data_IF_408244497990
#
_entry.id   IF_408244497990
#
_cell.length_a   1.000
_cell.length_b   1.000
_cell.length_c   1.000
_cell.angle_alpha   90.00
_cell.angle_beta   90.00
_cell.angle_gamma   90.00
#
_symmetry.space_group_name_H-M   'P 1'
#
loop_
_entity.id
_entity.type
_entity.pdbx_description
1 polymer ?
#
# COMPACT_ATOMS: atom_id res chain seq x y z
N UNK A 1 20.06 1.86 5.82
CA UNK A 1 20.64 0.79 5.15
C UNK A 1 19.89 0.15 4.61
N UNK A 2 20.18 -0.52 3.88
CA UNK A 2 19.02 -1.29 3.50
C UNK A 2 19.55 -3.35 3.94
N UNK A 3 18.71 -3.77 4.59
CA UNK A 3 19.05 -5.53 5.01
C UNK A 3 18.68 -6.66 4.39
N UNK A 4 17.18 -6.03 4.23
CA UNK A 4 16.72 -7.07 2.96
C UNK A 4 15.94 -6.73 2.53
N UNK A 5 15.35 -7.58 1.17
CA UNK A 5 14.64 -7.16 0.05
C UNK A 5 13.50 -8.30 -0.23
N UNK A 6 12.85 -8.08 -0.62
CA UNK A 6 11.82 -9.13 -1.40
C UNK A 6 11.28 -8.53 -2.51
N UNK A 7 11.45 -9.34 -3.86
CA UNK A 7 10.39 -8.82 -4.81
C UNK A 7 9.31 -10.00 -5.04
N UNK A 8 8.21 -9.32 -5.01
CA UNK A 8 7.16 -10.46 -5.00
C UNK A 8 7.35 -11.67 -6.08
N UNK A 9 7.77 -10.73 -7.05
CA UNK A 9 7.27 -11.79 -9.03
C UNK A 9 8.92 -12.88 -8.66
N UNK A 10 9.92 -12.53 -7.96
CA UNK A 10 11.55 -13.28 -8.03
C UNK A 10 11.33 -14.11 -6.75
N UNK A 11 10.65 -14.06 -5.88
CA UNK A 11 10.79 -14.61 -4.70
C UNK A 11 10.14 -15.49 -4.44
N UNK A 12 10.43 -16.52 -3.94
CA UNK A 12 9.70 -18.11 -4.19
C UNK A 12 8.54 -18.01 -2.01
N UNK A 13 7.15 -18.33 -2.55
CA UNK A 13 6.59 -18.40 -1.62
C UNK A 13 7.22 -19.23 -0.53
N UNK A 14 6.68 -18.57 0.91
CA UNK A 14 7.14 -19.09 2.25
C UNK A 14 6.49 -19.00 3.32
N UNK A 15 6.55 -20.24 4.10
CA UNK A 15 5.64 -20.20 5.33
C UNK A 15 6.22 -20.68 6.56
N UNK A 16 6.16 -19.66 7.03
CA UNK A 16 6.99 -19.37 8.39
C UNK A 16 5.75 -19.83 9.71
N UNK A 17 7.17 -20.50 10.60
CA UNK A 17 6.40 -21.37 11.23
C UNK A 17 5.62 -20.22 12.48
N UNK A 18 4.73 -20.87 13.59
CA UNK A 18 4.22 -19.86 14.61
C UNK A 18 4.75 -19.33 15.29
N UNK A 19 4.80 -17.73 15.12
CA UNK A 19 5.97 -17.15 17.03
C UNK A 19 5.22 -17.50 18.23
N UNK A 20 4.26 -18.01 18.27
CA UNK A 20 3.39 -18.47 19.45
C UNK A 20 2.99 -17.37 20.36
N UNK A 21 2.69 -15.90 20.01
CA UNK A 21 1.93 -14.84 20.06
C UNK A 21 0.99 -14.30 19.01
N UNK A 22 -0.06 -13.42 18.95
CA UNK A 22 -0.06 -12.21 18.43
C UNK A 22 0.24 -11.54 17.99
N UNK A 23 1.21 -11.27 16.71
CA UNK A 23 2.21 -10.05 16.61
C UNK A 23 1.69 -8.73 16.44
N UNK A 24 0.16 -8.78 16.95
CA UNK A 24 -0.51 -7.39 16.66
C UNK A 24 -0.79 -6.77 18.08
N UNK A 25 -1.36 -7.54 19.09
CA UNK A 25 -1.77 -7.54 20.47
C UNK A 25 -1.23 -8.14 21.33
N UNK A 26 0.14 -9.18 21.24
CA UNK A 26 0.91 -9.87 22.11
C UNK A 26 0.51 -11.01 22.83
N UNK A 27 -1.48 -11.37 22.78
CA UNK A 27 -2.24 -12.39 23.04
C UNK A 27 -1.31 -13.82 23.03
N UNK A 28 -1.57 -14.25 23.55
CA UNK A 28 -1.04 -15.83 23.84
C UNK A 28 -1.88 -16.60 24.64
N UNK A 29 -1.89 -17.93 24.37
CA UNK A 29 -3.10 -19.30 24.38
C UNK A 29 -3.75 -18.93 23.94
N UNK A 30 -4.54 -18.35 23.24
CA UNK A 30 -5.59 -18.18 22.61
C UNK A 30 -5.88 -18.91 21.14
N UNK A 31 -6.45 -18.89 20.07
CA UNK A 31 -6.39 -19.75 19.07
C UNK A 31 -5.53 -18.76 18.37
N UNK A 32 -4.72 -19.06 17.11
CA UNK A 32 -4.14 -17.78 16.05
C UNK A 32 -4.39 -18.44 14.51
N UNK A 33 -4.89 -17.71 13.96
CA UNK A 33 -4.91 -17.67 12.42
C UNK A 33 -3.82 -17.37 11.85
N UNK A 34 -3.72 -17.99 10.35
CA UNK A 34 -2.37 -17.25 9.83
C UNK A 34 -3.08 -16.15 8.84
N UNK A 35 -1.10 -14.99 9.44
CA UNK A 35 -1.37 -14.09 8.76
C UNK A 35 -0.96 -13.78 7.26
N UNK A 36 -0.96 -13.04 6.47
CA UNK A 36 -0.62 -12.87 5.17
C UNK A 36 0.08 -11.62 5.73
N UNK A 37 1.92 -11.64 5.20
CA UNK A 37 2.60 -10.50 5.55
C UNK A 37 2.09 -9.58 4.20
N UNK A 38 2.31 -9.99 3.76
CA UNK A 38 1.29 -8.83 2.62
C UNK A 38 0.21 -9.20 1.73
N UNK A 39 -0.72 -8.65 1.88
CA UNK A 39 -2.11 -8.76 1.27
C UNK A 39 -2.15 -9.49 0.56
N UNK A 40 -3.23 -11.28 0.48
CA UNK A 40 -3.07 -11.95 -0.70
C UNK A 40 -3.78 -11.74 -2.00
N UNK A 41 -4.52 -10.94 -1.90
CA UNK A 41 -4.94 -9.69 -3.07
C UNK A 41 -4.18 -9.39 -3.97
N UNK A 42 -2.82 -8.74 -3.08
CA UNK A 42 -1.68 -8.48 -4.06
C UNK A 42 -0.82 -9.16 -4.22
N UNK A 43 -0.38 -9.88 -3.03
CA UNK A 43 1.09 -11.15 -2.62
C UNK A 43 0.89 -12.11 -2.89
N UNK A 44 -0.47 -12.77 -3.31
CA UNK A 44 -0.73 -14.25 -3.09
C UNK A 44 -0.37 -14.80 -1.47
N UNK A 45 0.65 -16.12 -1.74
CA UNK A 45 0.92 -16.52 -0.21
C UNK A 45 2.42 -15.88 -0.30
N UNK A 46 3.16 -14.76 -0.79
CA UNK A 46 4.36 -14.56 -0.92
C UNK A 46 4.93 -14.73 0.24
N UNK A 47 4.82 -14.58 1.32
CA UNK A 47 4.70 -15.16 3.00
C UNK A 47 3.53 -14.62 4.17
N UNK A 48 3.33 -16.66 4.52
CA UNK A 48 2.08 -16.40 5.50
C UNK A 48 3.29 -16.85 6.79
N UNK A 49 3.09 -16.13 7.88
CA UNK A 49 2.84 -16.53 9.48
C UNK A 49 2.05 -17.35 9.83
N UNK A 50 2.36 -18.80 9.89
CA UNK A 50 1.32 -19.33 10.83
C UNK A 50 1.36 -19.16 11.77
N UNK A 51 -0.58 -19.47 12.37
CA UNK A 51 -0.52 -18.77 13.74
C UNK A 51 -0.32 -17.84 14.56
N UNK A 52 -0.13 -16.55 13.65
CA UNK A 52 0.29 -15.30 14.32
C UNK A 52 -0.54 -14.22 14.16
N UNK A 53 -2.35 -14.25 14.23
CA UNK A 53 -3.27 -13.21 14.69
C UNK A 53 -4.37 -13.74 15.25
N UNK A 54 -4.72 -13.29 16.20
CA UNK A 54 -5.73 -13.27 16.83
C UNK A 54 -6.98 -12.93 16.27
N UNK A 55 -8.51 -13.23 16.67
CA UNK A 55 -9.33 -13.53 16.19
C UNK A 55 -9.61 -11.79 15.57
N UNK A 56 -9.70 -11.43 16.95
CA UNK A 56 -9.71 -9.96 17.05
C UNK A 56 -9.11 -8.70 16.73
N UNK A 57 -7.71 -8.94 16.45
CA UNK A 57 -6.89 -8.29 15.89
C UNK A 57 -7.73 -8.52 13.90
N UNK A 58 -7.85 -9.52 13.77
CA UNK A 58 -7.72 -10.21 11.96
C UNK A 58 -9.10 -9.49 12.09
N UNK A 59 -10.17 -9.11 12.99
CA UNK A 59 -11.55 -8.64 12.56
C UNK A 59 -11.24 -7.05 12.27
N UNK A 60 -10.69 -6.65 13.06
CA UNK A 60 -10.13 -5.03 13.40
C UNK A 60 -9.40 -5.26 11.79
N UNK A 61 -8.63 -5.91 11.87
CA UNK A 61 -7.37 -5.90 10.21
C UNK A 61 -8.55 -5.80 8.85
N UNK A 62 -9.10 -6.82 9.17
CA UNK A 62 -10.39 -6.71 7.75
C UNK A 62 -10.80 -5.81 7.00
N UNK A 63 -11.59 -4.96 8.06
CA UNK A 63 -12.42 -4.09 7.73
C UNK A 63 -11.82 -2.77 6.90
N UNK A 64 -10.87 -2.81 7.26
CA UNK A 64 -10.15 -1.56 6.34
C UNK A 64 -9.19 -2.00 5.44
N UNK A 65 -8.64 -3.19 5.42
CA UNK A 65 -8.39 -3.84 4.24
C UNK A 65 -9.03 -4.47 3.04
N UNK A 66 -10.29 -4.78 3.29
CA UNK A 66 -10.83 -5.38 1.96
C UNK A 66 -11.54 -3.73 1.69
N UNK A 67 -11.52 -2.44 2.41
CA UNK A 67 -11.81 -1.47 2.18
C UNK A 67 -10.90 -1.13 0.81
N UNK A 68 -9.84 -1.12 1.03
CA UNK A 68 -9.00 -0.82 0.35
C UNK A 68 -8.52 -1.59 -1.17
N UNK A 69 -8.67 -2.86 -0.55
CA UNK A 69 -8.31 -3.50 -1.53
C UNK A 69 -9.34 -4.37 -2.29
N UNK A 70 -10.65 -4.19 -1.97
CA UNK A 70 -11.86 -4.38 -2.87
C UNK A 70 -12.22 -2.98 -3.36
N UNK A 71 -12.80 -2.33 -2.54
CA UNK A 71 -13.41 -1.01 -3.24
C UNK A 71 -12.08 -0.37 -4.00
N UNK A 72 -11.58 0.28 -3.41
CA UNK A 72 -10.52 1.35 -4.10
C UNK A 72 -9.26 0.44 -5.16
N UNK A 73 -9.08 -0.66 -4.80
CA UNK A 73 -8.42 -1.30 -5.93
C UNK A 73 -8.91 -2.20 -6.67
N UNK A 74 -10.49 -2.54 -6.72
CA UNK A 74 -10.62 -3.35 -7.13
C UNK A 74 -10.67 -3.53 -8.39
N UNK A 75 -11.03 -2.70 -9.26
CA UNK A 75 -11.18 -2.70 -10.36
C UNK A 75 -9.88 -2.86 -11.43
N UNK A 76 -8.59 -2.19 -10.69
CA UNK A 76 -7.63 -2.09 -10.88
C UNK A 76 -7.06 -3.69 -11.32
N UNK A 77 -6.97 -3.82 -9.78
CA UNK A 77 -6.60 -5.40 -9.96
C UNK A 77 -7.57 -6.52 -10.42
N UNK A 78 -8.65 -6.15 -10.91
CA UNK A 78 -9.32 -6.80 -11.64
C UNK A 78 -8.67 -6.66 -13.59
N UNK A 79 -8.30 -5.60 -13.66
CA UNK A 79 -7.39 -5.85 -14.67
C UNK A 79 -6.05 -5.62 -14.94
N UNK A 80 -5.45 -6.04 -13.94
CA UNK A 80 -4.23 -6.46 -14.07
C UNK A 80 -3.85 -7.70 -13.32
N UNK A 81 -5.04 -9.09 -14.04
CA UNK A 81 -5.50 -9.68 -13.26
C UNK A 81 -4.56 -10.65 -11.85
N UNK A 82 -4.38 -9.73 -10.94
CA UNK A 82 -3.99 -9.47 -9.79
C UNK A 82 -4.98 -10.73 -9.31
N UNK A 83 -4.27 -11.58 -7.68
CA UNK A 83 -4.88 -12.95 -7.32
C UNK A 83 -6.01 -12.63 -6.44
N UNK A 84 -7.38 -13.29 -6.78
CA UNK A 84 -8.45 -13.45 -6.15
C UNK A 84 -8.56 -14.80 -5.78
N UNK A 85 -9.16 -14.87 -4.61
CA UNK A 85 -10.36 -16.39 -4.55
C UNK A 85 -11.65 -16.25 -4.84
N UNK A 86 -12.23 -15.28 -5.01
CA UNK A 86 -13.79 -15.11 -5.68
C UNK A 86 -13.37 -14.98 -7.00
N UNK A 87 -12.77 -15.88 -7.52
CA UNK A 87 -13.21 -14.80 -9.45
C UNK A 87 -14.17 -14.50 -9.73
N UNK A 88 -15.36 -15.28 -9.46
CA UNK A 88 -17.02 -14.94 -9.65
C UNK A 88 -17.38 -13.70 -9.65
N UNK A 89 -16.82 -13.17 -8.28
CA UNK A 89 -16.95 -11.39 -8.00
C UNK A 89 -16.07 -10.64 -8.61
N UNK A 90 -15.51 -10.86 -9.91
CA UNK A 90 -14.29 -9.87 -10.14
C UNK A 90 -14.57 -9.19 -10.92
N UNK A 91 -14.33 -7.82 -10.70
CA UNK A 91 -15.01 -6.69 -11.57
C UNK A 91 -15.50 -7.37 -13.33
N UNK A 92 -16.19 -6.93 -13.89
CA UNK A 92 -16.53 -6.98 -15.35
C UNK A 92 -16.32 -5.41 -15.88
N UNK A 93 -16.47 -4.89 -15.34
CA UNK A 93 -17.05 -3.39 -16.19
C UNK A 93 -15.97 -2.33 -15.28
N UNK A 94 -15.66 -1.51 -15.71
CA UNK A 94 -15.28 0.12 -15.13
C UNK A 94 -16.02 0.95 -15.53
N UNK A 95 -16.77 1.55 -14.66
CA UNK A 95 -17.35 3.05 -14.26
C UNK A 95 -16.81 3.90 -14.42
N UNK A 96 -17.29 4.67 -15.45
CA UNK A 96 -16.24 5.93 -15.21
C UNK A 96 -17.76 7.26 -15.59
N UNK A 97 -17.66 8.04 -14.17
CA UNK A 97 -18.73 8.64 -14.03
C UNK A 97 -17.81 10.42 -15.16
N UNK A 98 -18.80 10.60 -16.01
CA UNK A 98 -17.77 11.19 -17.51
C UNK A 98 -18.58 12.64 -16.75
N UNK A 99 -17.72 14.07 -17.27
CA UNK A 99 -17.78 15.23 -16.71
C UNK A 99 -17.40 16.16 -17.37
N UNK A 100 -18.11 17.45 -17.41
CA UNK A 100 -17.79 18.54 -18.54
C UNK A 100 -16.79 19.21 -17.63
N UNK A 101 -15.69 19.81 -18.10
CA UNK A 101 -15.21 20.49 -16.49
C UNK A 101 -14.56 21.96 -17.31
N UNK A 102 -14.03 22.59 -16.55
CA UNK A 102 -13.41 24.72 -17.22
C UNK A 102 -12.30 24.14 -17.38
N UNK A 103 -11.35 25.45 -17.83
CA UNK A 103 -9.83 25.18 -18.77
C UNK A 103 -9.24 24.86 -16.82
N UNK A 104 -9.83 25.19 -15.08
CA UNK A 104 -9.31 25.03 -14.51
C UNK A 104 -9.63 23.94 -13.49
N UNK A 105 -10.85 22.68 -14.44
CA UNK A 105 -10.42 21.48 -13.96
C UNK A 105 -11.58 21.21 -13.71
N UNK A 106 -12.23 22.45 -13.22
CA UNK A 106 -13.38 22.22 -11.91
C UNK A 106 -14.82 21.52 -12.83
N UNK A 107 -15.17 20.39 -11.80
CA UNK A 107 -16.77 20.62 -12.30
C UNK A 107 -17.77 21.58 -12.99
N UNK A 108 -17.74 21.64 -14.05
CA UNK A 108 -19.05 22.40 -14.62
C UNK A 108 -20.92 21.61 -14.48
N UNK A 109 -20.83 20.57 -15.26
CA UNK A 109 -21.74 19.31 -15.28
C UNK A 109 -21.53 17.61 -15.43
N UNK A 110 -22.42 17.33 -14.79
CA UNK A 110 -22.47 16.16 -14.47
C UNK A 110 -22.78 15.36 -15.86
N UNK A 111 -22.02 14.19 -17.09
CA UNK A 111 -22.76 13.41 -18.16
C UNK A 111 -22.85 12.35 -18.07
N UNK A 112 -22.87 11.94 -16.67
CA UNK A 112 -23.58 10.70 -16.14
C UNK A 112 -22.40 9.79 -16.61
N UNK A 113 -22.59 8.01 -16.17
CA UNK A 113 -21.99 7.18 -16.14
C UNK A 113 -21.91 6.28 -17.36
N UNK A 114 -20.53 6.09 -17.65
CA UNK A 114 -20.15 4.99 -19.10
C UNK A 114 -19.36 3.83 -18.61
N UNK A 115 -20.60 3.01 -18.50
CA UNK A 115 -20.03 1.14 -17.94
C UNK A 115 -19.38 0.95 -19.28
N UNK A 116 -17.74 -0.02 -19.46
CA UNK A 116 -16.74 -0.28 -20.12
C UNK A 116 -16.24 -2.14 -19.61
N UNK A 117 -16.36 -2.67 -20.46
CA UNK A 117 -15.71 -3.69 -20.35
C UNK A 117 -14.00 -3.71 -19.58
N UNK A 118 -13.91 -4.40 -18.65
CA UNK A 118 -12.72 -3.94 -17.82
C UNK A 118 -11.09 -4.16 -19.29
N UNK A 119 -12.17 -5.04 -20.27
CA UNK A 119 -10.50 -5.47 -21.19
C UNK A 119 -10.59 -4.39 -22.69
N UNK A 120 -11.44 -2.96 -22.45
CA UNK A 120 -11.93 -1.95 -23.19
C UNK A 120 -11.55 -0.78 -22.48
N UNK A 121 -11.27 -0.96 -21.27
CA UNK A 121 -11.10 0.42 -20.31
C UNK A 121 -9.93 0.37 -20.06
N UNK A 122 -9.56 2.21 -19.79
CA UNK A 122 -8.59 2.16 -19.26
C UNK A 122 -7.79 1.90 -17.96
N UNK A 123 -6.45 1.38 -17.87
CA UNK A 123 -5.97 1.23 -16.99
C UNK A 123 -5.99 2.80 -15.73
N UNK A 124 -6.54 2.19 -14.59
CA UNK A 124 -6.53 3.39 -13.39
C UNK A 124 -6.08 2.76 -12.17
N UNK A 125 -5.10 3.33 -11.85
CA UNK A 125 -4.42 3.23 -10.27
C UNK A 125 -4.44 4.45 -9.36
N UNK A 126 -5.03 4.11 -8.64
CA UNK A 126 -5.69 5.39 -7.54
C UNK A 126 -4.87 5.20 -6.12
N UNK A 127 -3.89 6.18 -5.65
CA UNK A 127 -2.81 5.57 -4.21
C UNK A 127 -2.91 6.94 -3.49
N UNK A 128 -2.49 6.63 -2.35
CA UNK A 128 -2.45 8.38 -1.30
C UNK A 128 -1.15 8.42 -1.85
N UNK A 129 -0.21 9.72 -1.63
CA UNK A 129 0.81 9.93 -1.94
C UNK A 129 1.03 10.68 -0.40
N UNK A 130 1.48 10.39 0.14
CA UNK A 130 1.94 11.19 1.43
C UNK A 130 3.62 12.32 1.80
N UNK A 131 3.67 13.58 2.46
CA UNK A 131 4.95 13.72 2.91
C UNK A 131 5.39 12.44 3.50
N UNK A 132 6.89 12.65 3.98
CA UNK A 132 7.79 11.51 4.81
C UNK A 132 6.57 11.60 6.26
N UNK A 133 7.36 10.39 6.80
CA UNK A 133 7.05 10.19 8.00
C UNK A 133 7.29 11.56 8.72
N UNK A 134 6.30 12.07 9.73
CA UNK A 134 7.03 12.80 10.58
C UNK A 134 7.83 12.49 12.00
N UNK A 135 8.29 11.66 12.12
CA UNK A 135 9.15 11.16 13.13
C UNK A 135 10.90 11.49 12.41
N UNK A 136 10.41 11.42 11.05
CA UNK A 136 11.99 11.65 10.67
C UNK A 136 12.78 12.95 11.06
N UNK A 137 11.51 14.19 10.91
CA UNK A 137 12.42 15.03 11.13
C UNK A 137 12.33 15.97 9.72
N UNK A 138 12.19 15.41 8.91
CA UNK A 138 11.68 16.38 7.16
C UNK A 138 11.40 17.30 7.78
N UNK A 139 11.66 18.15 7.02
CA UNK A 139 10.97 19.41 6.47
C UNK A 139 9.42 19.57 5.61
N UNK A 140 8.63 19.82 6.08
CA UNK A 140 6.95 19.91 5.33
C UNK A 140 6.76 21.37 5.29
N UNK A 141 6.61 21.09 3.80
CA UNK A 141 6.05 22.62 3.65
C UNK A 141 4.18 22.45 3.71
N UNK A 142 3.72 23.37 4.80
CA UNK A 142 2.04 23.38 5.35
C UNK A 142 0.80 22.61 4.46
N UNK A 143 1.16 23.18 3.39
CA UNK A 143 0.77 22.95 2.19
C UNK A 143 0.77 21.45 1.69
N UNK A 144 1.85 20.51 1.82
CA UNK A 144 1.59 19.37 1.63
C UNK A 144 1.73 18.49 2.91
N UNK A 145 1.35 18.75 4.26
CA UNK A 145 1.39 18.25 5.16
C UNK A 145 0.54 17.17 5.60
N UNK A 146 -0.47 16.84 4.52
CA UNK A 146 -1.84 15.28 4.76
C UNK A 146 -1.40 14.99 3.82
N UNK A 147 -0.70 15.10 2.45
CA UNK A 147 -0.57 14.50 0.98
C UNK A 147 -1.70 14.45 0.77
N UNK A 148 -1.94 13.82 -0.52
CA UNK A 148 -3.36 14.22 -1.88
C UNK A 148 -2.70 12.92 -2.40
N UNK A 149 -3.91 12.28 -2.97
CA UNK A 149 -4.35 11.51 -4.46
C UNK A 149 -3.08 11.81 -5.22
N UNK A 150 -2.99 10.28 -5.66
CA UNK A 150 -1.94 10.15 -6.30
C UNK A 150 -2.78 9.14 -7.53
N UNK A 151 -1.76 9.21 -8.70
CA UNK A 151 -3.50 8.83 -9.76
C UNK A 151 -2.27 8.21 -11.12
N UNK A 152 -2.47 7.03 -11.57
CA UNK A 152 -2.09 6.32 -13.43
C UNK A 152 -3.42 6.47 -13.89
N UNK A 153 -3.25 6.92 -14.95
CA UNK A 153 -4.29 6.62 -15.84
C UNK A 153 -3.77 6.73 -17.24
N UNK A 154 -4.21 5.34 -17.91
CA UNK A 154 -3.66 5.24 -18.86
C UNK A 154 -4.28 5.94 -20.60
N UNK A 155 -3.38 6.90 -20.89
CA UNK A 155 -4.20 7.84 -21.71
C UNK A 155 -4.77 7.52 -23.31
N UNK A 156 -3.79 6.63 -23.71
CA UNK A 156 -3.85 5.47 -24.71
C UNK A 156 -5.58 4.95 -25.33
N UNK A 157 -6.16 4.45 -23.85
CA UNK A 157 -7.46 4.44 -23.38
C UNK A 157 -8.59 5.09 -23.66
N UNK A 158 -7.78 6.11 -22.52
CA UNK A 158 -8.68 6.83 -22.06
C UNK A 158 -9.13 8.14 -22.95
N UNK A 159 -8.17 8.93 -23.58
CA UNK A 159 -8.49 9.62 -24.38
C UNK A 159 -9.45 9.49 -25.18
N UNK A 160 -9.62 8.19 -26.39
CA UNK A 160 -10.69 7.67 -27.50
C UNK A 160 -12.29 7.69 -26.97
N UNK A 161 -11.99 7.63 -25.40
CA UNK A 161 -13.35 7.38 -24.75
C UNK A 161 -13.58 9.09 -24.51
N UNK A 162 -12.65 9.79 -23.55
CA UNK A 162 -13.26 11.25 -23.64
C UNK A 162 -13.47 11.65 -24.64
N UNK A 163 -13.03 11.69 -26.10
CA UNK A 163 -13.24 12.42 -26.93
C UNK A 163 -14.58 11.75 -27.98
N UNK A 164 -14.73 10.78 -27.72
CA UNK A 164 -16.15 10.04 -28.34
C UNK A 164 -17.48 10.77 -27.33
N UNK A 165 -16.93 11.02 -26.01
CA UNK A 165 -18.09 11.44 -24.93
C UNK A 165 -17.89 13.02 -25.20
N UNK A 166 -17.17 13.92 -25.79
CA UNK A 166 -17.41 15.21 -25.76
C UNK A 166 -17.74 15.85 -27.29
N UNK A 167 -17.47 14.58 -28.55
CA UNK A 167 -18.27 14.39 -29.50
C UNK A 167 -19.79 14.43 -29.31
N UNK A 168 -20.34 13.21 -28.29
CA UNK A 168 -21.70 12.56 -28.18
C UNK A 168 -22.66 14.00 -27.43
N UNK A 169 -21.91 14.67 -26.62
CA UNK A 169 -22.48 15.58 -25.88
C UNK A 169 -22.25 17.39 -26.65
N UNK A 170 -21.94 16.98 -27.19
CA UNK A 170 -21.47 18.46 -28.04
C UNK A 170 -20.37 19.72 -27.34
N UNK A 171 -19.92 19.15 -26.46
CA UNK A 171 -18.99 19.77 -25.20
C UNK A 171 -17.58 20.08 -25.86
N UNK A 172 -16.29 20.66 -24.90
CA UNK A 172 -14.82 20.84 -25.57
C UNK A 172 -13.91 19.88 -24.39
N UNK A 173 -14.74 19.93 -23.51
CA UNK A 173 -13.92 19.68 -22.10
C UNK A 173 -14.51 18.30 -21.59
N UNK A 174 -14.00 17.13 -21.75
CA UNK A 174 -14.75 16.02 -20.49
C UNK A 174 -13.82 15.56 -19.79
N UNK A 175 -13.85 15.21 -18.79
CA UNK A 175 -13.12 14.27 -17.97
C UNK A 175 -14.19 12.93 -17.25
N UNK A 176 -13.44 12.46 -16.60
CA UNK A 176 -14.06 11.54 -15.10
C UNK A 176 -14.09 11.89 -13.77
N UNK A 177 -14.56 11.48 -13.31
CA UNK A 177 -14.58 11.73 -11.74
C UNK A 177 -13.77 10.15 -11.08
N UNK A 178 -12.65 10.39 -10.42
CA UNK A 178 -12.39 9.53 -9.98
C UNK A 178 -12.99 8.89 -8.67
N UNK A 179 -12.61 7.67 -7.68
CA UNK A 179 -12.92 7.38 -6.51
C UNK A 179 -12.02 7.89 -5.61
N UNK A 180 -12.60 8.66 -4.51
CA UNK A 180 -11.90 8.66 -3.74
C UNK A 180 -10.56 7.45 -3.09
N UNK A 181 -9.54 8.21 -2.52
CA UNK A 181 -8.82 6.99 -1.83
C UNK A 181 -8.83 7.51 -0.27
N UNK A 182 -9.14 6.19 -0.02
CA UNK A 182 -9.36 6.38 1.64
C UNK A 182 -7.78 6.13 2.36
N UNK A 183 -7.58 7.51 2.73
CA UNK A 183 -6.24 7.73 2.97
C UNK A 183 -5.94 6.64 4.60
N UNK A 184 -6.52 7.01 5.61
CA UNK A 184 -6.66 6.11 6.49
C UNK A 184 -6.70 4.41 6.58
N UNK A 185 -7.45 3.91 5.24
CA UNK A 185 -7.63 3.12 5.31
C UNK A 185 -6.36 2.12 4.32
N UNK A 186 -6.01 3.03 3.53
CA UNK A 186 -4.91 2.91 2.57
C UNK A 186 -3.21 2.66 3.67
N UNK A 187 -2.96 3.86 4.10
CA UNK A 187 -1.98 3.80 5.31
C UNK A 187 -1.74 3.08 6.04
N UNK A 188 -2.96 2.67 6.65
CA UNK A 188 -2.86 1.33 7.95
C UNK A 188 -2.80 -0.09 7.39
N UNK A 189 -2.80 -0.27 5.83
CA UNK A 189 -2.50 -1.68 5.40
C UNK A 189 -1.24 -1.54 5.31
N UNK A 190 -0.50 -0.23 5.15
CA UNK A 190 0.95 -0.25 5.02
C UNK A 190 1.71 -0.43 6.41
N UNK A 191 1.18 -0.11 7.35
CA UNK A 191 1.64 -0.18 8.54
C UNK A 191 1.28 -1.63 8.85
N UNK A 192 0.55 -2.38 8.60
CA UNK A 192 0.24 -3.47 8.68
C UNK A 192 1.26 -4.78 7.96
N UNK A 193 1.30 -4.56 6.88
CA UNK A 193 2.60 -4.94 5.88
C UNK A 193 3.82 -4.78 6.28
N UNK A 194 3.97 -3.72 6.09
CA UNK A 194 5.34 -3.25 7.37
C UNK A 194 5.73 -3.63 8.41
N UNK A 195 4.92 -4.37 9.54
CA UNK A 195 5.04 -4.46 10.84
C UNK A 195 5.01 -6.22 10.76
N UNK A 196 3.89 -6.49 9.74
CA UNK A 196 4.26 -7.92 9.55
C UNK A 196 5.01 -8.35 8.88
N UNK A 197 5.83 -7.56 8.51
CA UNK A 197 7.27 -8.02 7.47
C UNK A 197 8.62 -8.36 8.02
N UNK A 198 8.85 -7.03 9.11
CA UNK A 198 9.39 -7.16 10.46
C UNK A 198 9.37 -8.26 11.78
N UNK A 199 8.40 -8.48 11.57
CA UNK A 199 7.76 -9.40 12.37
C UNK A 199 8.23 -10.94 11.89
N UNK A 200 7.82 -11.13 10.99
CA UNK A 200 8.49 -12.48 9.93
C UNK A 200 9.97 -12.42 10.17
N UNK A 201 10.84 -11.33 9.78
CA UNK A 201 11.86 -11.14 9.22
C UNK A 201 13.11 -11.67 10.42
N UNK A 202 12.64 -10.82 11.74
CA UNK A 202 13.18 -10.88 12.69
C UNK A 202 12.62 -11.54 14.14
N UNK A 203 11.32 -11.64 13.97
CA UNK A 203 10.07 -11.91 14.90
C UNK A 203 9.71 -11.05 16.07
N UNK A 204 8.51 -11.59 16.51
CA UNK A 204 7.96 -10.31 17.40
C UNK A 204 8.53 -9.53 18.31
N UNK A 205 9.45 -10.31 18.73
CA UNK A 205 10.12 -10.19 20.41
C UNK A 205 11.59 -9.15 19.98
N UNK A 206 11.85 -9.01 18.76
CA UNK A 206 12.93 -8.77 18.62
C UNK A 206 13.27 -6.95 18.43
N UNK A 207 11.90 -6.65 18.49
CA UNK A 207 11.43 -4.97 18.63
C UNK A 207 10.93 -4.63 19.15
N UNK A 208 10.57 -3.26 19.52
CA UNK A 208 9.80 -2.28 20.11
C UNK A 208 9.18 -1.92 19.01
N UNK A 209 7.16 -2.07 18.99
CA UNK A 209 6.66 -1.64 17.61
C UNK A 209 6.08 -0.03 18.05
N UNK A 210 6.08 0.88 17.06
CA UNK A 210 5.17 1.79 17.02
C UNK A 210 4.05 2.05 16.61
N UNK A 211 3.84 0.69 15.45
CA UNK A 211 2.52 0.87 14.52
C UNK A 211 0.94 0.03 15.11
N UNK A 212 1.21 -0.65 16.52
CA UNK A 212 0.39 -1.20 16.67
C UNK A 212 -1.31 -0.55 16.80
N UNK A 213 -1.07 0.72 17.95
CA UNK A 213 -2.04 1.38 17.53
C UNK A 213 -2.70 2.02 16.53
N UNK A 214 -1.76 2.21 15.44
CA UNK A 214 -2.83 2.71 14.10
C UNK A 214 -3.21 1.14 13.37
N UNK A 215 -2.77 -0.02 13.84
CA UNK A 215 -3.10 -1.02 13.19
C UNK A 215 -4.45 -1.39 13.61
N UNK A 216 -4.44 -1.29 14.74
CA UNK A 216 -5.79 -1.81 15.52
C UNK A 216 -6.55 -0.68 15.74
N UNK A 217 -6.52 0.15 14.71
CA UNK A 217 -7.42 1.14 14.88
C UNK A 217 -7.66 2.16 16.13
N UNK A 218 -6.88 2.02 16.77
CA UNK A 218 -6.78 2.68 18.27
C UNK A 218 -6.08 4.47 18.38
N UNK A 219 -5.68 4.42 17.24
CA UNK A 219 -5.18 6.00 16.97
C UNK A 219 -4.64 6.35 15.46
N UNK A 220 -5.86 7.42 14.50
CA UNK A 220 -5.43 7.84 13.27
C UNK A 220 -4.31 8.65 13.21
N UNK A 221 -3.26 8.84 14.10
CA UNK A 221 -2.08 9.43 13.30
C UNK A 221 -1.01 8.89 12.83
N UNK A 222 -1.63 8.14 11.30
CA UNK A 222 -0.84 7.31 10.73
C UNK A 222 0.49 8.07 10.26
N UNK A 223 0.56 9.59 9.84
CA UNK A 223 1.10 10.22 9.25
C UNK A 223 2.33 10.33 9.92
N UNK A 224 2.13 9.99 11.37
CA UNK A 224 3.51 9.82 12.29
C UNK A 224 4.57 9.16 11.67
N UNK A 225 4.29 7.71 11.24
CA UNK A 225 4.86 6.78 11.11
C UNK A 225 5.21 6.26 9.90
N UNK A 226 4.13 6.60 9.15
CA UNK A 226 3.76 6.31 7.52
C UNK A 226 3.88 7.27 6.69
N UNK A 227 4.69 7.31 5.39
CA UNK A 227 4.56 8.51 4.71
C UNK A 227 5.41 8.14 3.48
N UNK A 228 6.35 8.95 2.27
CA UNK A 228 6.70 8.68 1.21
C UNK A 228 7.99 9.31 1.46
N UNK A 229 8.90 8.52 0.83
CA UNK A 229 10.56 9.36 0.94
C UNK A 229 10.95 9.23 -0.64
N UNK A 230 11.20 9.65 -1.42
CA UNK A 230 12.02 9.59 -2.69
C UNK A 230 13.25 9.72 -2.63
N UNK A 231 13.87 8.72 -3.40
CA UNK A 231 15.83 8.34 -3.41
C UNK A 231 16.31 7.38 -2.29
N UNK A 232 15.27 6.59 -1.28
CA UNK A 232 15.50 5.90 0.00
C UNK A 232 15.17 4.44 -0.60
N UNK A 233 14.36 4.26 -1.94
CA UNK A 233 14.28 2.55 -1.88
C UNK A 233 14.20 2.74 -3.59
N UNK A 234 14.87 3.77 -4.29
CA UNK A 234 15.33 3.97 -5.80
C UNK A 234 16.46 2.93 -6.09
N UNK A 235 16.78 1.67 -5.24
CA UNK A 235 18.26 1.19 -6.04
C UNK A 235 17.40 0.44 -7.75
N UNK A 236 17.69 0.90 -8.99
CA UNK A 236 17.62 0.72 -9.97
C UNK A 236 15.95 0.50 -10.59
N UNK A 237 15.65 2.15 -11.49
CA UNK A 237 15.27 1.55 -12.30
C UNK A 237 13.33 1.38 -12.35
N UNK A 238 12.42 1.27 -13.81
CA UNK A 238 11.60 0.44 -13.59
C UNK A 238 11.86 -1.07 -14.17
N UNK A 239 11.70 -1.51 -12.76
CA UNK A 239 12.37 -3.22 -12.33
C UNK A 239 11.56 -3.95 -12.98
N UNK A 240 10.58 -3.81 -13.13
CA UNK A 240 9.14 -4.81 -14.14
C UNK A 240 8.02 -5.23 -12.76
N UNK A 241 8.47 -4.72 -11.41
CA UNK A 241 7.65 -5.40 -10.29
C UNK A 241 6.60 -5.04 -10.30
N UNK A 242 5.96 -6.07 -9.73
CA UNK A 242 4.25 -6.21 -9.17
C UNK A 242 4.43 -5.16 -7.74
N UNK A 243 5.21 -5.81 -7.09
CA UNK A 243 5.40 -5.54 -5.46
C UNK A 243 6.47 -5.25 -4.62
N UNK A 244 7.52 -4.53 -4.53
CA UNK A 244 8.75 -4.85 -3.73
C UNK A 244 8.85 -4.30 -2.16
N UNK A 245 9.29 -5.05 -1.13
CA UNK A 245 9.27 -4.35 -0.17
C UNK A 245 11.17 -5.04 0.42
N UNK A 246 11.57 -4.00 1.20
CA UNK A 246 13.02 -3.61 1.27
C UNK A 246 12.11 -3.00 3.29
N UNK A 247 13.36 -3.80 4.16
CA UNK A 247 13.62 -3.55 5.35
C UNK A 247 14.88 -2.99 5.31
N UNK A 248 15.25 -1.74 6.38
CA UNK A 248 16.67 -1.46 6.54
C UNK A 248 16.30 -0.43 8.04
N UNK A 249 17.62 -0.23 8.26
CA UNK A 249 17.70 0.89 9.66
C UNK A 249 17.92 2.33 8.87
N UNK A 250 17.29 3.04 9.67
CA UNK A 250 17.77 4.84 9.74
C UNK A 250 18.85 5.17 9.89
N UNK A 251 19.57 6.21 9.07
CA UNK A 251 20.66 6.32 9.72
C UNK A 251 21.03 7.30 10.95
N UNK A 252 21.97 6.55 12.05
CA UNK A 252 22.29 7.80 12.94
C UNK A 252 22.68 8.94 13.23
N UNK A 253 22.38 9.79 11.94
CA UNK A 253 22.80 11.29 11.20
C UNK A 253 21.19 11.58 12.23
N UNK A 254 20.70 11.12 11.98
CA UNK A 254 19.01 11.16 12.16
C UNK A 254 18.65 11.86 13.41
N UNK A 255 20.18 11.68 14.66
CA UNK A 255 19.83 11.57 15.81
C UNK A 255 18.23 11.04 16.42
N UNK A 256 17.58 11.36 17.19
CA UNK A 256 16.81 10.97 17.75
C UNK A 256 15.55 9.51 17.37
N UNK A 257 15.72 9.65 15.94
CA UNK A 257 15.27 8.96 14.85
C UNK A 257 16.12 7.86 14.38
N UNK A 258 17.48 7.94 15.09
CA UNK A 258 18.31 6.74 14.10
C UNK A 258 18.48 5.65 14.47
N UNK A 259 18.78 4.56 13.98
CA UNK A 259 18.70 3.53 14.50
C UNK A 259 17.14 2.37 14.62
N UNK A 260 16.38 3.51 13.79
CA UNK A 260 14.70 2.85 13.82
C UNK A 260 14.59 2.02 12.61
N UNK A 261 13.74 0.84 12.71
CA UNK A 261 13.55 -0.08 11.93
C UNK A 261 12.60 0.87 10.67
N UNK A 262 12.81 0.63 9.70
CA UNK A 262 12.16 0.84 8.41
C UNK A 262 12.24 0.09 7.24
N UNK A 263 10.50 0.06 6.32
CA UNK A 263 10.35 -0.52 5.94
C UNK A 263 10.10 0.11 4.41
N UNK A 264 10.74 -0.07 3.38
CA UNK A 264 10.21 0.30 2.09
C UNK A 264 9.28 -0.33 1.25
N UNK A 265 8.12 0.36 0.64
CA UNK A 265 7.39 -0.52 -0.26
C UNK A 265 6.92 0.33 -1.11
N UNK A 266 6.88 -0.32 -2.61
CA UNK A 266 6.54 0.40 -3.96
C UNK A 266 5.11 -0.88 -4.78
N UNK A 267 4.08 -0.10 -4.64
CA UNK A 267 3.69 -1.17 -6.09
C UNK A 267 3.64 -0.65 -7.56
N UNK A 268 3.24 -1.82 -7.98
CA UNK A 268 3.68 -1.81 -9.85
C UNK A 268 4.36 -0.39 -9.80
N UNK A 269 5.57 -0.68 -9.68
CA UNK A 269 6.85 0.70 -9.80
C UNK A 269 6.86 1.47 -11.82
N UNK A 270 6.62 0.52 -12.49
CA UNK A 270 6.67 0.55 -13.85
C UNK A 270 5.22 1.67 -14.04
N UNK A 271 4.06 1.47 -13.32
CA UNK A 271 3.13 2.67 -13.22
C UNK A 271 3.64 4.29 -12.52
N UNK A 272 5.06 4.48 -12.07
CA UNK A 272 5.34 5.32 -11.40
C UNK A 272 4.93 5.93 -10.18
N UNK A 273 4.30 4.97 -9.55
CA UNK A 273 3.82 4.42 -8.08
C UNK A 273 4.89 5.50 -6.99
N UNK A 274 4.08 6.18 -6.16
CA UNK A 274 4.89 6.67 -4.91
C UNK A 274 5.44 5.33 -4.17
N UNK A 275 6.73 5.29 -3.63
CA UNK A 275 7.76 4.92 -2.93
C UNK A 275 7.00 5.20 -1.04
N UNK A 276 6.70 4.35 -0.78
CA UNK A 276 6.14 4.52 0.83
C UNK A 276 7.56 4.01 1.19
N UNK A 277 7.20 4.71 3.01
CA UNK A 277 8.40 4.45 3.70
C UNK A 277 7.54 4.22 5.42
N UNK A 278 7.64 2.99 5.90
CA UNK A 278 7.16 3.11 6.58
C UNK A 278 8.26 3.04 8.31
N UNK A 279 7.91 3.98 9.35
CA UNK A 279 8.60 3.46 10.44
C UNK A 279 8.31 2.60 11.42
N UNK A 280 8.83 1.77 11.49
CA UNK A 280 8.60 0.18 12.56
C UNK A 280 8.23 0.59 13.60
N UNK A 281 9.78 0.71 13.82
CA UNK A 281 9.82 0.42 15.29
C UNK A 281 11.33 1.13 16.11
N UNK A 282 11.59 0.24 17.42
CA UNK A 282 12.89 -0.03 17.62
C UNK A 282 13.58 -1.18 17.86
N UNK A 283 14.57 -1.41 17.17
CA UNK A 283 15.59 -2.65 17.58
C UNK A 283 15.39 -3.11 18.96
N UNK A 284 15.37 -4.22 19.59
CA UNK A 284 15.81 -4.64 20.46
C UNK A 284 17.34 -6.05 20.41
N UNK A 285 17.23 -6.07 19.25
CA UNK A 285 18.72 -6.73 18.84
C UNK A 285 19.39 -6.10 17.82
N UNK A 286 20.94 -6.85 17.60
CA UNK A 286 21.81 -6.05 16.50
C UNK A 286 21.18 -6.84 15.26
N UNK A 287 20.89 -5.62 14.32
CA UNK A 287 19.81 -6.01 13.26
C UNK A 287 21.23 -6.84 12.19
N UNK A 288 22.45 -5.60 12.56
CA UNK A 288 23.12 -6.20 11.12
C UNK A 288 23.69 -7.11 11.49
N UNK A 289 24.41 -7.86 12.40
CA UNK A 289 24.85 -9.25 13.17
C UNK A 289 23.83 -10.15 12.48
N UNK A 290 22.32 -9.95 12.57
CA UNK A 290 21.79 -10.87 12.51
C UNK A 290 21.43 -11.26 11.10
N UNK A 291 21.24 -10.06 9.89
CA UNK A 291 21.39 -10.45 8.78
C UNK A 291 22.67 -11.15 7.69
N UNK A 292 24.00 -10.52 8.84
CA UNK A 292 24.78 -11.26 8.42
C UNK A 292 25.54 -12.92 8.13
N UNK A 293 24.79 -13.07 9.38
CA UNK A 293 24.64 -14.82 9.57
C UNK A 293 24.15 -15.75 8.90
N UNK A 294 23.21 -15.06 8.00
CA UNK A 294 21.76 -15.44 6.93
C UNK A 294 22.05 -15.67 5.83
N UNK A 295 22.83 -14.88 5.36
CA UNK A 295 23.50 -15.00 3.63
C UNK A 295 24.81 -15.76 3.74
#
# INVERSE_FOLDING_TARGET
MILREHDIDNTPARRLPSPGTCIYCGATGEALNEEHVIPYAIGKNATILEGACCDECQKVIQRYEQEVLKKQLGVFRAMVEAPTRNKRDRAKFIILPLVEHDDAGRVVRDLGDREIPIDNGPLILNLWQSPPPRILGERIELADAEGRPWRYVEASRADPILKAAAAEFGVDQVGFKLPEVNRLHYLRVLAKTAHAFVAAELGPDAFRPFLTDLILNRSDDVGEFVGDMAGVASLEGATGHSFKITMGETPASLGPAGGLIVVFMQFWADLGSPPHLVVVGRPLIDMQAHFQDRT
#
